data_IF_067667976103
#
_entry.id   IF_067667976103
#
_cell.length_a   1.000
_cell.length_b   1.000
_cell.length_c   1.000
_cell.angle_alpha   90.00
_cell.angle_beta   90.00
_cell.angle_gamma   90.00
#
_symmetry.space_group_name_H-M   'P 1'
#
loop_
_entity.id
_entity.type
_entity.pdbx_description
1 polymer ?
#
# COMPACT_ATOMS: atom_id res chain seq x y z
N UNK A 1 54.83 21.94 -7.89
CA UNK A 1 53.75 22.05 -8.44
C UNK A 1 53.12 20.97 -8.70
N UNK A 2 52.21 20.07 -7.48
CA UNK A 2 51.08 18.77 -8.06
C UNK A 2 50.25 18.25 -6.82
N UNK A 3 49.45 19.51 -6.98
CA UNK A 3 48.23 19.15 -6.10
C UNK A 3 47.01 19.56 -6.39
N UNK A 4 47.24 20.18 -7.82
CA UNK A 4 45.90 20.71 -8.08
C UNK A 4 44.90 19.20 -9.40
N UNK A 5 45.05 17.84 -9.46
CA UNK A 5 44.92 17.27 -9.89
C UNK A 5 43.59 16.75 -8.96
N UNK A 6 43.75 16.30 -8.14
CA UNK A 6 42.98 15.58 -7.26
C UNK A 6 41.81 15.61 -6.97
N UNK A 7 41.42 17.28 -6.90
CA UNK A 7 40.30 17.66 -7.04
C UNK A 7 39.13 17.53 -7.73
N UNK A 8 39.05 17.28 -8.41
CA UNK A 8 38.47 17.45 -9.57
C UNK A 8 37.84 15.79 -10.32
N UNK A 9 38.20 14.92 -9.40
CA UNK A 9 37.48 13.60 -9.48
C UNK A 9 36.45 13.23 -8.26
N UNK A 10 36.69 13.84 -7.10
CA UNK A 10 35.73 13.60 -6.62
C UNK A 10 34.51 14.51 -6.54
N UNK A 11 34.42 15.92 -7.05
CA UNK A 11 33.20 16.49 -7.86
C UNK A 11 32.45 15.75 -8.77
N UNK A 12 33.12 14.51 -9.10
CA UNK A 12 32.26 13.55 -10.36
C UNK A 12 31.62 12.68 -9.83
N UNK A 13 31.91 12.58 -8.57
CA UNK A 13 31.00 11.46 -7.70
C UNK A 13 30.00 12.17 -7.16
N UNK A 14 29.34 13.13 -7.16
CA UNK A 14 27.73 13.61 -6.96
C UNK A 14 26.93 12.49 -7.75
N UNK A 15 26.72 10.93 -7.21
CA UNK A 15 25.81 9.98 -7.20
C UNK A 15 24.58 10.90 -6.75
N UNK A 16 23.85 11.49 -8.47
CA UNK A 16 22.70 11.76 -8.32
C UNK A 16 21.39 10.69 -7.48
N UNK A 17 21.25 10.71 -6.96
CA UNK A 17 20.26 10.26 -5.95
C UNK A 17 18.84 10.47 -6.46
N UNK A 18 17.96 9.75 -7.41
CA UNK A 18 16.93 10.32 -8.04
C UNK A 18 15.95 9.19 -6.74
N UNK A 19 15.42 10.33 -6.19
CA UNK A 19 14.38 9.79 -5.01
C UNK A 19 13.54 10.02 -5.76
N UNK A 20 12.92 8.72 -5.81
CA UNK A 20 11.31 8.23 -6.59
C UNK A 20 10.26 8.40 -5.47
N UNK A 21 9.92 9.87 -5.35
CA UNK A 21 8.77 10.34 -4.70
C UNK A 21 7.48 9.63 -4.95
N UNK A 22 6.97 8.72 -4.16
CA UNK A 22 5.35 7.79 -4.69
C UNK A 22 4.61 8.55 -3.59
N UNK A 23 3.84 9.28 -3.98
CA UNK A 23 2.23 9.99 -3.93
C UNK A 23 1.88 8.54 -2.64
N UNK A 24 1.17 9.48 -1.40
CA UNK A 24 0.33 9.13 -0.61
C UNK A 24 -1.23 8.90 -0.60
N UNK A 25 -1.77 7.55 -0.71
CA UNK A 25 -3.35 7.18 -1.01
C UNK A 25 -3.87 7.36 1.05
N UNK A 26 -4.20 8.29 1.44
CA UNK A 26 -4.13 7.92 2.67
C UNK A 26 -6.02 7.86 3.22
N UNK A 27 -6.83 7.97 2.44
CA UNK A 27 -8.29 8.21 2.34
C UNK A 27 -9.02 7.32 1.19
N UNK A 28 -10.23 6.97 1.40
CA UNK A 28 -10.97 6.53 0.06
C UNK A 28 -11.07 7.46 -0.80
N UNK A 29 -10.68 6.70 -2.02
CA UNK A 29 -10.29 7.79 -3.77
C UNK A 29 -9.62 8.60 -3.17
N UNK A 30 -8.23 8.12 -2.40
CA UNK A 30 -6.70 9.42 -3.10
C UNK A 30 -7.16 11.10 -2.27
N UNK A 31 -5.66 11.42 -2.37
CA UNK A 31 -5.63 12.87 -1.98
C UNK A 31 -6.64 13.98 -1.83
N UNK A 32 -7.19 13.73 -3.23
CA UNK A 32 -8.71 14.47 -4.22
C UNK A 32 -9.79 13.86 -4.05
N UNK A 33 -9.98 12.83 -3.45
CA UNK A 33 -11.24 11.99 -3.03
C UNK A 33 -12.11 11.16 -4.74
N UNK A 34 -11.11 11.58 -5.67
CA UNK A 34 -11.65 11.12 -7.00
C UNK A 34 -11.31 9.96 -7.98
N UNK A 35 -11.07 9.09 -6.74
CA UNK A 35 -9.97 7.50 -7.43
C UNK A 35 -9.15 7.91 -8.10
N UNK A 36 -8.35 9.18 -8.69
CA UNK A 36 -7.17 8.92 -9.95
C UNK A 36 -6.21 8.97 -8.74
N UNK A 37 -4.88 9.08 -9.17
CA UNK A 37 -3.39 9.15 -9.30
C UNK A 37 -2.93 9.79 -10.00
N UNK A 38 -1.79 11.15 -9.66
CA UNK A 38 -1.44 11.40 -10.54
C UNK A 38 0.03 10.55 -11.30
N UNK A 39 0.44 9.96 -10.61
CA UNK A 39 1.73 8.54 -10.93
C UNK A 39 1.13 8.04 -12.30
N UNK A 40 2.08 7.72 -12.93
CA UNK A 40 2.17 6.29 -14.28
C UNK A 40 2.09 5.41 -13.26
N UNK A 41 0.97 4.43 -13.60
CA UNK A 41 1.27 3.15 -13.13
C UNK A 41 2.18 2.39 -13.42
N UNK A 42 2.89 2.53 -14.78
CA UNK A 42 3.70 1.77 -15.49
C UNK A 42 2.42 0.86 -16.75
N UNK A 43 2.02 1.06 -16.22
CA UNK A 43 0.79 0.27 -17.39
C UNK A 43 1.29 0.47 -19.15
N UNK A 44 1.54 -0.06 -19.86
CA UNK A 44 1.71 0.13 -21.25
C UNK A 44 1.53 -1.08 -21.91
N UNK A 45 0.26 -0.85 -23.01
CA UNK A 45 -0.35 -1.77 -24.02
C UNK A 45 -0.68 -3.14 -23.40
N UNK A 46 -1.01 -3.09 -22.24
CA UNK A 46 -1.58 -4.68 -21.54
C UNK A 46 -0.86 -4.62 -20.65
N UNK A 47 0.21 -4.29 -20.78
CA UNK A 47 1.17 -5.03 -19.83
C UNK A 47 1.76 -3.90 -18.54
N UNK A 48 1.75 -4.48 -17.29
CA UNK A 48 2.35 -3.93 -16.15
C UNK A 48 3.94 -4.28 -16.56
N UNK A 49 4.62 -3.17 -15.36
CA UNK A 49 6.19 -3.33 -15.60
C UNK A 49 6.90 -4.49 -15.04
N UNK A 50 5.94 -4.99 -14.51
CA UNK A 50 6.26 -6.58 -13.93
C UNK A 50 5.06 -7.30 -13.94
N UNK A 51 5.46 -8.42 -14.45
CA UNK A 51 4.00 -10.01 -14.64
C UNK A 51 3.55 -10.31 -13.04
N UNK A 52 4.71 -10.29 -11.86
CA UNK A 52 4.13 -10.53 -10.85
C UNK A 52 4.41 -9.80 -9.76
N UNK A 53 3.05 -9.49 -8.87
CA UNK A 53 3.40 -8.82 -7.78
C UNK A 53 4.72 -8.88 -6.88
N UNK A 54 5.24 -7.78 -6.55
CA UNK A 54 6.24 -7.68 -5.68
C UNK A 54 6.51 -8.50 -4.88
N UNK A 55 5.16 -8.64 -3.90
CA UNK A 55 4.63 -9.39 -2.87
C UNK A 55 3.36 -9.61 -2.80
N UNK A 56 2.61 -10.54 -1.41
CA UNK A 56 1.48 -10.72 -1.63
C UNK A 56 1.19 -11.08 -0.08
N UNK A 57 0.35 -10.44 0.41
CA UNK A 57 -0.02 -10.49 2.26
C UNK A 57 -1.69 -11.12 2.31
N UNK A 58 -1.71 -12.44 3.14
CA UNK A 58 -3.21 -13.16 3.88
C UNK A 58 -3.78 -11.87 4.53
N UNK A 59 -4.76 -11.06 4.35
CA UNK A 59 -5.18 -10.24 5.53
C UNK A 59 -6.65 -9.99 6.18
N UNK A 60 -7.06 -11.28 5.45
CA UNK A 60 -8.84 -12.35 6.37
C UNK A 60 -9.51 -11.61 5.09
N UNK A 61 -11.01 -11.88 5.46
CA UNK A 61 -12.28 -11.65 4.67
C UNK A 61 -11.87 -10.39 4.56
N UNK A 62 -12.91 -9.35 3.37
CA UNK A 62 -13.28 -7.77 3.68
C UNK A 62 -13.40 -7.28 2.13
N UNK A 63 -14.12 -6.37 1.95
CA UNK A 63 -14.36 -5.56 0.83
C UNK A 63 -13.59 -4.45 1.27
N UNK A 64 -12.30 -4.31 1.35
CA UNK A 64 -11.57 -2.95 2.12
C UNK A 64 -10.91 -2.30 1.03
N UNK A 65 -10.57 -1.07 0.73
CA UNK A 65 -9.61 -0.32 0.49
C UNK A 65 -8.29 -0.20 0.59
N UNK A 66 -7.01 -0.46 0.76
CA UNK A 66 -5.72 -0.04 1.28
C UNK A 66 -5.78 0.89 1.24
N UNK A 67 -5.22 1.82 2.65
CA UNK A 67 -4.67 3.40 2.27
C UNK A 67 -3.11 3.08 2.26
N UNK A 68 -2.13 3.56 1.74
CA UNK A 68 -0.59 4.07 1.42
C UNK A 68 0.03 5.50 2.40
N UNK A 69 0.62 5.49 3.40
CA UNK A 69 0.91 6.53 3.73
C UNK A 69 2.43 6.38 4.24
N UNK A 70 3.27 6.87 3.61
CA UNK A 70 5.18 6.89 3.32
C UNK A 70 4.90 5.53 2.89
N UNK A 71 6.00 4.55 3.82
CA UNK A 71 6.13 3.10 3.57
C UNK A 71 5.29 2.25 4.75
N UNK A 72 4.13 2.83 4.70
CA UNK A 72 3.07 1.45 5.15
C UNK A 72 1.74 1.33 4.65
N UNK A 73 1.04 -0.03 4.55
CA UNK A 73 -0.27 -0.11 3.97
C UNK A 73 -0.79 -0.34 4.88
N UNK A 74 -1.80 0.18 5.26
CA UNK A 74 -3.38 -0.27 6.39
C UNK A 74 -4.46 -0.86 5.19
N UNK A 75 -4.76 -1.37 6.04
CA UNK A 75 -6.17 -2.57 5.51
C UNK A 75 -6.73 -2.92 6.65
N UNK A 76 -7.87 -3.03 6.74
CA UNK A 76 -8.75 -4.41 7.27
C UNK A 76 -9.31 -5.36 6.85
N UNK A 77 -9.39 -6.70 7.48
CA UNK A 77 -9.44 -7.49 6.99
C UNK A 77 -10.51 -8.51 8.18
N UNK A 78 -11.28 -9.33 7.88
CA UNK A 78 -11.88 -10.15 9.64
C UNK A 78 -11.52 -11.51 9.24
N UNK A 79 -10.82 -12.04 10.51
CA UNK A 79 -10.42 -13.68 10.88
C UNK A 79 -11.35 -14.08 12.24
N UNK A 80 -11.54 -15.05 11.93
CA UNK A 80 -11.90 -15.77 13.77
C UNK A 80 -12.82 -15.32 14.78
N UNK A 81 -13.71 -14.60 14.07
CA UNK A 81 -14.96 -14.06 14.56
C UNK A 81 -14.18 -12.49 15.21
N UNK A 82 -13.34 -11.48 14.50
CA UNK A 82 -13.06 -10.82 14.79
C UNK A 82 -12.45 -10.18 13.80
N UNK A 83 -12.90 -8.84 13.54
CA UNK A 83 -12.25 -7.39 12.66
C UNK A 83 -10.58 -7.05 13.18
N UNK A 84 -10.21 -6.94 11.96
CA UNK A 84 -8.65 -6.99 12.55
C UNK A 84 -8.52 -5.41 11.20
N UNK A 85 -7.27 -4.38 11.50
CA UNK A 85 -7.15 -3.46 11.03
C UNK A 85 -5.00 -3.75 11.08
N UNK A 86 -4.44 -4.19 10.06
CA UNK A 86 -3.43 -4.44 9.76
C UNK A 86 -2.34 -3.12 9.38
N UNK A 87 -0.93 -3.34 9.72
CA UNK A 87 -0.05 -2.43 9.31
C UNK A 87 1.22 -3.07 8.63
N UNK A 88 1.17 -3.01 7.22
CA UNK A 88 2.03 -4.00 6.77
C UNK A 88 3.26 -2.79 5.96
N UNK A 89 4.54 -3.58 5.76
CA UNK A 89 5.61 -2.18 5.12
C UNK A 89 5.60 -2.56 4.30
N UNK A 90 5.18 -1.11 3.21
CA UNK A 90 4.67 -1.40 1.52
C UNK A 90 5.84 -1.84 0.88
N UNK A 91 7.05 -1.70 1.33
CA UNK A 91 8.34 -2.06 0.39
C UNK A 91 8.38 -4.18 0.28
N UNK A 92 7.63 -4.52 1.38
CA UNK A 92 8.50 -6.35 2.29
C UNK A 92 6.60 -6.74 2.07
N UNK A 93 5.30 -6.25 2.48
CA UNK A 93 4.30 -6.77 2.58
C UNK A 93 4.31 -7.21 4.11
N UNK A 94 5.09 -7.12 4.98
CA UNK A 94 5.46 -7.69 6.18
C UNK A 94 4.88 -7.23 7.43
N UNK A 95 4.19 -7.96 8.01
CA UNK A 95 3.35 -7.17 8.80
C UNK A 95 3.79 -6.45 10.05
N UNK A 96 3.37 -5.45 9.95
CA UNK A 96 4.47 -4.21 11.39
C UNK A 96 3.55 -4.41 12.78
N UNK A 97 2.52 -4.64 12.44
CA UNK A 97 1.24 -4.58 13.55
C UNK A 97 0.25 -5.11 13.15
N UNK A 98 -0.78 -5.49 14.12
CA UNK A 98 -2.06 -5.66 14.02
C UNK A 98 -2.44 -5.28 15.53
N UNK A 99 -3.83 -4.66 14.98
CA UNK A 99 -4.87 -5.02 16.11
C UNK A 99 -6.34 -5.38 15.91
N UNK A 100 -7.44 -5.90 16.89
CA UNK A 100 -8.46 -6.77 16.61
C UNK A 100 -9.17 -6.58 17.58
N UNK A 101 -10.70 -6.82 17.33
CA UNK A 101 -11.47 -6.61 18.21
C UNK A 101 -13.17 -7.56 18.02
N UNK A 102 -13.56 -7.81 18.81
CA UNK A 102 -14.90 -8.90 18.73
C UNK A 102 -15.71 -8.26 17.36
N UNK A 103 -16.41 -8.81 16.16
CA UNK A 103 -16.66 -8.37 15.54
C UNK A 103 -17.77 -9.79 14.71
N UNK A 104 -18.78 -9.69 14.64
CA UNK A 104 -19.30 -11.12 13.86
C UNK A 104 -18.88 -10.72 12.38
N UNK A 105 -19.18 -11.89 11.67
CA UNK A 105 -18.92 -12.07 10.07
C UNK A 105 -19.78 -11.03 9.31
N UNK A 106 -20.70 -10.58 9.85
CA UNK A 106 -21.76 -10.31 9.19
C UNK A 106 -22.69 -9.45 10.32
N UNK A 107 -22.88 -7.83 9.15
CA UNK A 107 -23.57 -7.09 10.43
C UNK A 107 -25.27 -7.45 10.57
N UNK A 108 -25.34 -7.03 11.97
CA UNK A 108 -26.63 -6.95 12.45
C UNK A 108 -28.22 -7.84 11.02
N UNK A 109 -28.04 -7.20 10.21
CA UNK A 109 -28.45 -7.08 9.24
C UNK A 109 -27.73 -7.18 7.54
N UNK A 110 -27.32 -8.35 6.65
CA UNK A 110 -26.57 -8.87 5.84
C UNK A 110 -28.07 -9.12 5.10
N UNK A 111 -28.15 -8.20 3.68
CA UNK A 111 -29.07 -8.71 2.99
C UNK A 111 -28.61 -8.11 1.56
N UNK A 112 -28.53 -9.43 0.51
CA UNK A 112 -28.21 -9.13 -0.99
C UNK A 112 -26.52 -10.36 -1.23
N UNK A 113 -25.90 -10.39 -1.61
CA UNK A 113 -24.51 -10.87 -1.76
C UNK A 113 -23.97 -11.28 -0.93
N UNK A 114 -23.97 -11.98 -0.03
CA UNK A 114 -23.27 -12.87 1.66
C UNK A 114 -21.35 -12.92 0.88
N UNK A 115 -21.51 -13.60 -0.48
CA UNK A 115 -20.36 -13.60 -0.81
C UNK A 115 -19.16 -12.88 -0.79
N UNK A 116 -20.05 -11.50 -1.38
CA UNK A 116 -18.63 -10.15 -1.38
C UNK A 116 -18.75 -9.68 -0.72
N UNK A 117 -19.29 -9.40 0.54
CA UNK A 117 -19.36 -8.16 1.60
C UNK A 117 -19.43 -8.89 2.63
N UNK A 118 -18.46 -9.91 3.22
CA UNK A 118 -18.23 -10.96 4.50
C UNK A 118 -17.35 -10.03 5.07
N UNK A 119 -17.45 -9.49 6.39
CA UNK A 119 -15.83 -9.05 7.17
C UNK A 119 -16.48 -7.39 6.99
N UNK A 120 -15.40 -6.29 7.18
CA UNK A 120 -15.09 -5.08 6.78
C UNK A 120 -15.32 -4.65 5.48
N UNK A 121 -16.19 -3.85 5.51
CA UNK A 121 -16.51 -3.11 4.03
C UNK A 121 -16.10 -1.59 3.84
N UNK A 122 -15.63 -1.25 5.21
CA UNK A 122 -15.08 0.42 5.51
C UNK A 122 -13.97 0.51 5.09
N UNK A 123 -13.70 1.48 4.41
CA UNK A 123 -12.00 1.75 4.36
C UNK A 123 -11.32 2.39 5.73
N UNK A 124 -10.07 1.43 6.14
CA UNK A 124 -9.66 2.11 7.62
C UNK A 124 -9.81 3.59 7.86
#
# INVERSE_FOLDING_TARGET
MKRVRTWLVMAWLAISFRFANADDWQHWRGPNRNGITSETSGWRNGTWLSAEPRWRARVGEGSTSPLVVGDRVFVMGWSDQKDTVRCLDANTGRELWLTSYACPRYGRQATGDEGFYAGPTSTP
#
